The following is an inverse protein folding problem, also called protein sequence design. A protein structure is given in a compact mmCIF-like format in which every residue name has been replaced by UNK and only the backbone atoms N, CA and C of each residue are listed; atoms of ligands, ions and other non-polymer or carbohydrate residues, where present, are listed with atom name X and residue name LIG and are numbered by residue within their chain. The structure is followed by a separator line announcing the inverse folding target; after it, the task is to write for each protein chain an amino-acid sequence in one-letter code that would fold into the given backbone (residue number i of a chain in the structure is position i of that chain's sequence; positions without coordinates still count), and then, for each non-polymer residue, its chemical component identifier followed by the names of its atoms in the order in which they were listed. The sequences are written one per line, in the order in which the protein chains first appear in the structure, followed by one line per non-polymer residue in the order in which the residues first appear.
data_IF_357771188284
#
_entry.id   IF_357771188284
#
_cell.length_a   1.000
_cell.length_b   1.000
_cell.length_c   1.000
_cell.angle_alpha   90.00
_cell.angle_beta   90.00
_cell.angle_gamma   90.00
#
_symmetry.space_group_name_H-M   'P 1'
#
loop_
_entity.id
_entity.type
_entity.pdbx_description
1 polymer ?
#
# COMPACT_ATOMS: atom_id res chain seq x y z
N UNK A 1 0.51 9.65 44.26
CA UNK A 1 0.57 9.45 42.45
C UNK A 1 -0.14 8.67 41.74
N UNK A 2 -1.34 7.97 42.04
CA UNK A 2 -2.33 7.36 41.41
C UNK A 2 -2.20 6.85 40.17
N UNK A 3 -1.64 5.81 39.93
CA UNK A 3 -1.57 4.97 38.36
C UNK A 3 -2.71 5.06 37.70
N UNK A 4 -3.56 5.25 37.04
CA UNK A 4 -4.26 5.21 36.26
C UNK A 4 -3.93 4.30 34.94
N UNK A 5 -4.52 2.84 35.62
CA UNK A 5 -4.62 1.31 34.85
C UNK A 5 -6.11 1.49 34.78
N UNK A 6 -5.84 1.57 32.83
CA UNK A 6 -7.24 1.18 32.09
C UNK A 6 -7.64 -0.11 31.72
N UNK A 7 -8.45 -0.53 32.71
CA UNK A 7 -9.11 -2.20 32.16
C UNK A 7 -9.17 -2.39 30.39
N UNK A 8 -8.42 -3.33 29.65
CA UNK A 8 -8.66 -3.41 28.39
C UNK A 8 -9.46 -5.09 28.97
N UNK A 9 -10.76 -5.43 29.49
CA UNK A 9 -11.22 -6.32 29.60
C UNK A 9 -12.86 -6.43 29.57
N UNK A 10 -13.37 -5.49 28.69
CA UNK A 10 -14.01 -5.49 28.69
C UNK A 10 -15.22 -5.80 27.05
N UNK A 11 -14.18 -6.20 26.23
CA UNK A 11 -15.08 -6.58 24.79
C UNK A 11 -14.62 -8.08 24.35
N UNK A 12 -14.26 -8.60 25.41
CA UNK A 12 -13.90 -10.19 24.89
C UNK A 12 -15.10 -11.12 25.34
N UNK A 13 -16.33 -10.58 25.25
CA UNK A 13 -17.42 -11.86 25.93
C UNK A 13 -18.79 -11.27 25.03
N UNK A 14 -18.60 -11.46 23.89
CA UNK A 14 -19.76 -12.08 22.94
C UNK A 14 -19.37 -13.17 22.81
N UNK A 15 -19.40 -13.84 22.82
CA UNK A 15 -19.68 -15.76 22.60
C UNK A 15 -21.12 -16.35 21.91
N UNK A 16 -19.82 -15.44 20.23
CA UNK A 16 -20.81 -16.31 19.23
C UNK A 16 -20.22 -17.39 18.74
N UNK A 17 -21.34 -18.89 19.63
CA UNK A 17 -20.36 -20.20 19.60
C UNK A 17 -21.00 -20.82 17.95
N UNK A 18 -19.74 -21.04 18.00
CA UNK A 18 -19.28 -22.69 17.25
C UNK A 18 -19.49 -22.85 15.76
N UNK A 19 -19.47 -21.42 15.02
CA UNK A 19 -18.69 -21.80 13.17
C UNK A 19 -17.31 -21.13 12.92
N UNK A 20 -17.05 -20.18 14.04
CA UNK A 20 -15.73 -19.77 13.32
C UNK A 20 -14.42 -19.75 13.65
N UNK A 21 -14.25 -21.03 14.39
CA UNK A 21 -12.44 -21.42 14.85
C UNK A 21 -12.11 -22.14 13.41
N UNK A 22 -12.79 -22.47 12.20
CA UNK A 22 -11.83 -22.89 11.29
C UNK A 22 -11.59 -22.35 10.03
N UNK A 23 -11.83 -20.89 10.24
CA UNK A 23 -11.01 -20.01 8.86
C UNK A 23 -10.60 -18.38 9.51
N UNK A 24 -10.02 -18.49 10.10
CA UNK A 24 -8.97 -17.39 10.51
C UNK A 24 -8.21 -16.49 9.68
N UNK A 25 -8.55 -17.23 7.79
CA UNK A 25 -7.66 -16.33 6.62
C UNK A 25 -8.22 -15.44 6.28
N UNK A 26 -9.93 -15.14 6.45
CA UNK A 26 -10.56 -14.48 5.67
C UNK A 26 -10.32 -13.02 5.79
N UNK A 27 -9.62 -12.32 7.42
CA UNK A 27 -9.12 -10.91 7.05
C UNK A 27 -8.12 -11.16 6.24
N UNK A 28 -7.25 -12.12 5.84
CA UNK A 28 -5.42 -11.89 4.97
C UNK A 28 -6.07 -11.86 3.77
N UNK A 29 -7.03 -12.77 3.41
CA UNK A 29 -7.84 -13.38 1.83
C UNK A 29 -8.15 -12.17 1.64
N UNK A 30 -9.02 -11.09 2.35
CA UNK A 30 -9.85 -9.80 2.13
C UNK A 30 -8.84 -8.63 2.15
N UNK A 31 -7.88 -8.47 2.54
CA UNK A 31 -6.33 -7.55 2.70
C UNK A 31 -5.64 -7.75 1.58
N UNK A 32 -5.55 -9.27 0.94
CA UNK A 32 -4.86 -9.59 0.13
C UNK A 32 -5.78 -8.71 -1.51
N UNK A 33 -7.07 -8.90 -1.63
CA UNK A 33 -7.83 -8.86 -2.56
C UNK A 33 -8.18 -7.41 -2.71
N UNK A 34 -8.09 -6.77 -1.39
CA UNK A 34 -8.44 -5.17 -1.16
C UNK A 34 -6.79 -4.50 -1.91
N UNK A 35 -5.70 -4.77 -1.49
CA UNK A 35 -4.24 -4.19 -2.17
C UNK A 35 -4.12 -4.96 -3.73
N UNK A 36 -4.64 -5.82 -4.02
CA UNK A 36 -4.57 -6.17 -5.22
C UNK A 36 -5.37 -5.39 -6.51
N UNK A 37 -6.66 -5.01 -6.05
CA UNK A 37 -7.77 -4.09 -6.64
C UNK A 37 -7.34 -2.23 -6.07
N UNK A 38 -6.57 -2.46 -5.31
CA UNK A 38 -5.85 -0.87 -4.93
C UNK A 38 -4.79 -0.85 -6.22
N UNK A 39 -3.87 -2.06 -6.30
CA UNK A 39 -3.01 -1.48 -7.55
C UNK A 39 -3.25 -0.98 -8.46
N UNK A 40 -4.33 -1.96 -8.88
CA UNK A 40 -4.67 -1.57 -10.29
C UNK A 40 -5.75 -0.15 -10.56
N UNK A 41 -6.36 -0.32 -9.31
CA UNK A 41 -6.76 1.31 -9.31
C UNK A 41 -5.88 2.74 -9.12
N UNK A 42 -4.74 2.31 -8.55
CA UNK A 42 -3.65 3.18 -8.40
C UNK A 42 -3.13 3.83 -10.47
N UNK A 43 -2.96 2.46 -11.04
CA UNK A 43 -2.74 2.61 -12.29
C UNK A 43 -3.81 3.47 -13.24
N UNK A 44 -5.16 3.58 -12.45
CA UNK A 44 -5.78 3.87 -13.25
C UNK A 44 -6.45 5.53 -13.26
N UNK A 45 -5.84 5.43 -11.99
CA UNK A 45 -5.97 7.00 -11.44
C UNK A 45 -4.61 7.58 -12.65
N UNK A 46 -3.02 6.42 -12.65
CA UNK A 46 -1.91 7.28 -12.92
C UNK A 46 -2.37 7.53 -14.82
N UNK A 47 -3.27 6.68 -15.24
CA UNK A 47 -3.70 7.20 -16.78
C UNK A 47 -4.86 8.10 -16.77
N UNK A 48 -5.71 8.25 -15.79
CA UNK A 48 -6.40 9.68 -15.57
C UNK A 48 -5.92 10.96 -15.56
N UNK A 49 -4.86 10.82 -14.76
CA UNK A 49 -3.91 11.90 -14.64
C UNK A 49 -3.16 12.96 -15.69
N UNK A 50 -2.79 11.86 -16.52
CA UNK A 50 -2.20 12.01 -17.77
C UNK A 50 -3.38 11.96 -18.67
N UNK A 51 -4.50 12.43 -18.80
CA UNK A 51 -5.62 12.12 -19.75
C UNK A 51 -5.65 11.11 -20.38
N UNK A 52 -5.54 10.02 -20.09
CA UNK A 52 -5.13 8.91 -20.58
C UNK A 52 -6.39 7.40 -20.20
N UNK A 53 -6.96 6.59 -21.25
CA UNK A 53 -7.87 5.95 -20.73
C UNK A 53 -6.67 4.51 -20.38
N UNK A 54 -7.10 3.94 -19.55
CA UNK A 54 -6.51 2.52 -19.50
C UNK A 54 -7.03 1.24 -19.72
N UNK A 55 -6.12 0.95 -20.94
CA UNK A 55 -6.19 -0.66 -21.18
C UNK A 55 -6.66 -1.34 -20.25
N UNK A 56 -7.48 -2.76 -20.63
CA UNK A 56 -8.63 -3.52 -19.57
C UNK A 56 -7.21 -4.50 -19.51
N UNK A 57 -6.95 -5.09 -20.56
CA UNK A 57 -5.36 -5.56 -20.19
C UNK A 57 -4.37 -5.47 -19.42
N UNK A 58 -4.31 -4.08 -19.56
CA UNK A 58 -3.22 -3.25 -18.29
C UNK A 58 -3.92 -3.44 -16.71
N UNK A 59 -4.98 -2.90 -16.74
CA UNK A 59 -5.94 -3.16 -15.45
C UNK A 59 -5.76 -4.30 -14.99
N UNK A 60 -5.80 -5.39 -15.92
CA UNK A 60 -5.81 -6.77 -15.36
C UNK A 60 -4.88 -7.53 -15.04
N UNK A 61 -3.73 -6.99 -15.47
CA UNK A 61 -2.08 -7.24 -15.25
C UNK A 61 -1.59 -6.64 -13.93
N UNK A 62 -2.24 -5.73 -13.89
CA UNK A 62 -1.72 -4.58 -12.50
C UNK A 62 -2.75 -5.31 -11.47
N UNK A 63 -3.97 -5.95 -11.44
CA UNK A 63 -4.11 -7.12 -10.34
C UNK A 63 -3.31 -7.97 -10.16
N UNK A 64 -2.91 -8.55 -11.26
CA UNK A 64 -1.79 -9.95 -11.53
C UNK A 64 -0.94 -9.79 -10.55
N UNK A 65 0.17 -8.37 -10.85
CA UNK A 65 1.39 -8.37 -10.37
C UNK A 65 1.42 -7.99 -8.85
N UNK A 66 0.52 -7.28 -8.51
CA UNK A 66 -0.21 -6.71 -7.12
C UNK A 66 -0.61 -7.64 -6.18
N UNK A 67 -1.26 -8.54 -6.96
CA UNK A 67 -1.59 -10.25 -6.03
C UNK A 67 -0.03 -10.85 -5.92
N UNK A 68 0.34 -11.35 -7.33
CA UNK A 68 1.81 -11.82 -7.02
C UNK A 68 2.58 -11.79 -6.03
N UNK A 69 2.65 -10.49 -5.56
CA UNK A 69 3.65 -9.83 -4.92
C UNK A 69 3.32 -9.47 -3.32
N UNK A 70 1.87 -9.68 -3.13
CA UNK A 70 1.63 -9.40 -2.04
C UNK A 70 1.41 -10.92 -1.40
N UNK A 71 0.93 -11.75 -2.22
CA UNK A 71 0.61 -13.10 -2.07
C UNK A 71 2.17 -13.97 -1.56
N UNK A 72 3.35 -13.55 -2.35
CA UNK A 72 4.35 -14.15 -2.40
C UNK A 72 5.15 -13.82 -1.10
N UNK A 73 5.12 -12.28 -0.55
CA UNK A 73 5.54 -12.02 0.35
C UNK A 73 5.08 -12.71 1.85
N UNK A 74 3.69 -13.07 1.71
CA UNK A 74 2.75 -13.39 2.62
C UNK A 74 3.25 -15.17 2.71
N UNK A 75 3.44 -15.70 1.56
CA UNK A 75 3.72 -17.05 1.21
C UNK A 75 5.37 -17.58 2.10
N UNK A 76 5.95 -16.45 2.00
CA UNK A 76 7.27 -16.93 2.09
C UNK A 76 7.50 -16.81 3.80
N UNK A 77 6.91 -16.46 4.21
CA UNK A 77 6.78 -16.12 5.92
C UNK A 77 7.99 -16.17 6.21
N UNK A 78 8.12 -14.51 7.23
CA UNK A 78 9.42 -14.69 7.90
C UNK A 78 8.75 -15.23 9.45
N UNK A 79 9.53 -15.31 10.20
CA UNK A 79 9.53 -15.56 11.43
C UNK A 79 8.74 -14.83 12.57
N UNK A 80 8.52 -13.62 12.14
CA UNK A 80 8.07 -12.26 12.54
C UNK A 80 6.55 -12.53 12.29
N UNK A 81 5.35 -13.28 11.30
CA UNK A 81 4.64 -13.37 10.71
C UNK A 81 3.66 -14.48 11.68
N UNK A 82 2.56 -14.60 11.61
CA UNK A 82 1.76 -15.15 13.06
C UNK A 82 2.09 -16.88 12.02
N UNK A 83 1.87 -17.88 12.69
CA UNK A 83 2.08 -19.30 12.34
C UNK A 83 0.74 -19.64 11.46
N UNK A 84 1.25 -19.44 10.52
CA UNK A 84 0.15 -19.59 9.11
C UNK A 84 0.79 -21.76 8.88
N UNK A 85 -0.97 -21.95 8.74
CA UNK A 85 -0.20 -23.69 8.03
C UNK A 85 0.35 -23.56 6.73
N UNK A 86 1.13 -24.84 6.77
CA UNK A 86 1.93 -24.98 5.41
C UNK A 86 1.45 -25.09 4.32
N UNK A 87 0.37 -26.27 4.74
CA UNK A 87 -0.87 -25.84 3.04
C UNK A 87 -1.07 -24.04 2.83
N UNK A 88 -1.36 -23.34 3.86
CA UNK A 88 -1.77 -22.21 3.08
C UNK A 88 -0.92 -21.03 2.45
N UNK A 89 0.31 -21.43 3.58
CA UNK A 89 1.64 -20.50 2.78
C UNK A 89 1.71 -20.95 1.36
N UNK A 90 1.62 -22.49 1.07
CA UNK A 90 1.82 -23.50 -0.15
C UNK A 90 1.30 -22.81 -1.10
N UNK A 91 -0.24 -22.63 -0.84
CA UNK A 91 -1.25 -22.18 -1.55
C UNK A 91 -0.75 -20.87 -2.26
N UNK A 92 -0.66 -20.09 -1.54
CA UNK A 92 -0.24 -18.40 -1.36
C UNK A 92 0.89 -18.63 -2.73
N UNK A 93 2.20 -19.22 -2.20
CA UNK A 93 3.09 -19.48 -3.08
C UNK A 93 2.95 -19.71 -4.56
N UNK A 94 1.72 -20.92 -5.04
CA UNK A 94 1.66 -21.53 -6.18
C UNK A 94 1.08 -20.23 -6.83
N UNK A 95 -0.10 -20.13 -6.04
CA UNK A 95 -1.23 -18.55 -6.96
C UNK A 95 -0.23 -17.45 -7.04
N UNK A 96 0.55 -16.81 -6.24
CA UNK A 96 1.35 -15.70 -6.87
C UNK A 96 2.80 -16.58 -8.16
N UNK A 97 2.86 -17.65 -8.00
CA UNK A 97 3.56 -18.02 -9.38
C UNK A 97 2.60 -18.25 -10.58
N UNK A 98 1.34 -18.58 -10.76
CA UNK A 98 0.29 -18.70 -11.43
C UNK A 98 0.04 -17.26 -12.08
N UNK A 99 -0.07 -16.16 -11.19
CA UNK A 99 -0.37 -14.90 -11.52
C UNK A 99 0.96 -13.95 -11.65
N UNK A 100 2.21 -14.21 -11.80
CA UNK A 100 3.00 -14.23 -12.44
C UNK A 100 3.62 -14.43 -13.67
N UNK A 101 3.30 -15.36 -14.21
CA UNK A 101 3.27 -16.08 -15.10
C UNK A 101 2.18 -15.39 -16.44
N UNK A 102 0.72 -15.69 -15.70
CA UNK A 102 -0.14 -14.89 -16.51
C UNK A 102 0.04 -12.72 -16.81
N UNK A 103 0.68 -12.74 -15.66
CA UNK A 103 1.44 -11.18 -15.70
C UNK A 103 2.28 -10.99 -17.48
N UNK A 104 3.20 -11.90 -17.49
CA UNK A 104 4.11 -12.14 -18.56
C UNK A 104 3.51 -12.58 -19.98
N UNK A 105 2.48 -13.32 -19.45
CA UNK A 105 1.75 -13.86 -20.66
C UNK A 105 1.09 -12.80 -21.86
N UNK A 106 0.09 -12.11 -20.41
CA UNK A 106 -0.79 -10.71 -20.62
C UNK A 106 -0.08 -9.64 -21.33
N UNK A 107 1.27 -9.10 -21.00
CA UNK A 107 2.10 -8.24 -20.72
C UNK A 107 3.47 -8.55 -20.99
N UNK A 108 3.66 -8.93 -22.01
CA UNK A 108 5.26 -9.20 -22.63
C UNK A 108 6.34 -8.02 -22.46
N UNK A 109 6.20 -7.36 -21.38
CA UNK A 109 7.52 -6.69 -21.01
C UNK A 109 8.68 -6.75 -19.75
N UNK A 110 9.45 -7.26 -19.90
CA UNK A 110 10.81 -7.58 -19.17
C UNK A 110 10.94 -6.67 -17.67
N UNK A 111 10.54 -5.41 -18.12
CA UNK A 111 10.38 -4.48 -16.49
C UNK A 111 9.38 -5.10 -15.79
N UNK A 112 8.65 -6.14 -16.21
CA UNK A 112 7.66 -6.47 -15.11
C UNK A 112 8.46 -7.45 -14.10
N UNK A 113 10.02 -8.24 -14.26
CA UNK A 113 9.82 -8.99 -13.31
C UNK A 113 10.72 -7.83 -11.94
N UNK A 114 11.25 -6.52 -12.19
CA UNK A 114 11.47 -5.44 -10.99
C UNK A 114 10.88 -5.53 -10.22
N UNK A 115 9.75 -5.38 -9.76
CA UNK A 115 8.54 -5.77 -8.63
C UNK A 115 8.39 -6.74 -8.42
N UNK A 116 8.76 -8.06 -8.46
CA UNK A 116 8.97 -9.25 -8.05
C UNK A 116 10.57 -9.47 -7.64
N UNK A 117 11.55 -9.22 -8.64
CA UNK A 117 12.81 -9.26 -8.03
C UNK A 117 12.84 -8.28 -6.78
N UNK A 118 12.58 -7.04 -6.69
CA UNK A 118 11.95 -6.11 -5.28
C UNK A 118 11.70 -7.03 -4.54
N UNK A 119 10.41 -7.76 -4.48
CA UNK A 119 9.48 -8.43 -3.54
C UNK A 119 10.11 -9.28 -2.93
N UNK A 120 11.04 -10.34 -4.05
CA UNK A 120 12.14 -11.87 -3.37
C UNK A 120 12.89 -11.02 -2.51
N UNK A 121 13.75 -9.80 -2.82
CA UNK A 121 15.17 -9.13 -2.16
C UNK A 121 14.20 -8.68 -0.56
N UNK A 122 13.03 -7.94 -0.77
CA UNK A 122 12.33 -7.68 0.47
C UNK A 122 11.95 -8.70 1.44
N UNK A 123 11.33 -10.19 0.76
CA UNK A 123 10.97 -10.94 1.69
C UNK A 123 11.55 -12.15 2.21
N UNK A 124 12.81 -11.89 1.55
CA UNK A 124 13.84 -13.29 1.53
C UNK A 124 15.11 -12.93 1.65
N UNK A 125 15.64 -12.03 1.06
CA UNK A 125 17.16 -11.31 0.56
C UNK A 125 18.36 -12.25 -0.05
N UNK A 126 19.29 -11.68 0.32
CA UNK A 126 20.62 -12.59 -0.04
C UNK A 126 21.31 -12.74 1.23
N UNK A 127 21.91 -13.90 1.19
CA UNK A 127 23.21 -13.67 2.02
C UNK A 127 22.81 -13.83 3.76
N UNK A 128 21.12 -13.56 3.68
CA UNK A 128 20.87 -13.16 5.01
C UNK A 128 20.33 -11.89 5.58
N UNK A 129 20.76 -11.24 4.28
CA UNK A 129 20.56 -9.60 4.50
C UNK A 129 19.05 -9.15 3.67
N UNK A 130 18.44 -8.69 4.37
CA UNK A 130 17.13 -8.24 3.61
C UNK A 130 16.92 -6.83 3.65
N UNK A 131 16.50 -6.56 2.21
CA UNK A 131 15.71 -5.30 2.09
C UNK A 131 14.62 -4.53 3.49
N UNK A 132 14.82 -5.42 4.23
CA UNK A 132 13.72 -4.98 4.94
C UNK A 132 14.41 -4.41 6.36
N UNK A 133 15.17 -4.17 6.52
CA UNK A 133 16.21 -3.65 7.96
C UNK A 133 16.63 -2.14 7.11
N UNK A 134 16.88 -1.22 8.22
CA UNK A 134 17.59 -0.07 8.09
C UNK A 134 16.63 0.87 7.67
N UNK A 135 17.28 2.29 9.13
CA UNK A 135 16.36 3.23 8.70
C UNK A 135 16.03 3.80 7.66
N UNK A 136 14.13 3.90 7.80
CA UNK A 136 13.50 3.90 6.61
C UNK A 136 13.69 3.23 5.05
N UNK A 137 14.84 2.09 5.04
CA UNK A 137 15.03 1.62 4.10
C UNK A 137 13.87 0.50 3.35
N UNK A 138 13.16 0.13 4.80
CA UNK A 138 12.07 -0.60 4.37
C UNK A 138 10.78 -0.09 3.67
N UNK A 139 10.44 1.05 4.24
CA UNK A 139 9.62 2.05 3.41
C UNK A 139 9.56 2.46 1.82
N UNK A 140 11.01 3.17 2.09
CA UNK A 140 11.25 3.69 0.44
C UNK A 140 11.46 2.63 -0.31
N UNK A 141 12.10 1.63 -0.47
CA UNK A 141 12.04 -0.01 -1.62
C UNK A 141 10.27 -0.51 -1.39
N UNK A 142 9.22 -0.32 -0.71
CA UNK A 142 8.00 -0.61 -0.66
C UNK A 142 7.54 0.42 -1.58
N UNK A 143 7.86 2.05 -1.43
CA UNK A 143 6.99 2.97 -2.07
C UNK A 143 7.91 2.87 -3.57
N UNK A 144 8.96 3.05 -3.74
CA UNK A 144 9.62 2.52 -4.54
C UNK A 144 9.47 1.43 -5.80
N UNK A 145 8.89 0.12 -5.20
CA UNK A 145 8.28 -0.72 -5.71
C UNK A 145 6.64 -0.95 -6.36
N UNK A 146 6.18 0.05 -5.49
CA UNK A 146 4.83 0.46 -6.10
C UNK A 146 4.76 1.82 -6.82
N UNK A 147 5.41 2.37 -7.05
CA UNK A 147 5.29 3.60 -7.97
C UNK A 147 6.08 3.11 -9.33
N UNK A 148 7.45 2.20 -8.94
CA UNK A 148 7.65 1.70 -10.42
C UNK A 148 6.96 0.56 -11.24
N UNK A 149 5.56 0.56 -10.97
CA UNK A 149 4.56 -0.57 -12.01
C UNK A 149 4.08 0.92 -12.68
N UNK A 150 4.44 2.21 -12.85
CA UNK A 150 3.40 3.12 -13.41
C UNK A 150 4.43 3.40 -14.26
N UNK A 151 5.94 3.74 -14.65
CA UNK A 151 6.41 4.27 -15.78
C UNK A 151 6.20 2.58 -16.98
N UNK A 152 6.46 1.76 -16.14
CA UNK A 152 6.33 0.24 -16.71
C UNK A 152 5.39 0.03 -17.53
N UNK A 153 3.82 0.63 -16.71
CA UNK A 153 2.49 0.65 -17.55
C UNK A 153 2.45 1.72 -18.72
N UNK A 154 3.08 2.83 -17.83
CA UNK A 154 2.96 3.63 -19.01
C UNK A 154 3.61 4.29 -20.05
N UNK A 155 4.53 3.62 -19.87
CA UNK A 155 6.10 3.79 -20.74
C UNK A 155 6.22 5.61 -20.99
N UNK A 156 5.78 6.55 -20.44
CA UNK A 156 5.88 7.71 -19.77
C UNK A 156 6.96 8.40 -19.18
N UNK A 157 8.06 9.02 -19.62
CA UNK A 157 9.39 9.52 -19.08
C UNK A 157 8.77 11.01 -19.48
N UNK A 158 7.83 11.66 -19.71
CA UNK A 158 7.65 13.08 -19.56
C UNK A 158 7.72 13.70 -18.32
N UNK A 159 7.76 15.14 -17.97
CA UNK A 159 8.08 15.58 -16.71
C UNK A 159 6.29 15.30 -16.23
N UNK A 160 5.27 14.94 -16.98
CA UNK A 160 4.28 15.16 -16.26
C UNK A 160 3.96 13.30 -15.67
N UNK A 161 4.58 12.32 -16.53
CA UNK A 161 4.77 10.84 -16.16
C UNK A 161 5.69 11.17 -14.79
N UNK A 162 6.85 11.72 -14.72
CA UNK A 162 7.36 11.59 -13.59
C UNK A 162 6.93 12.30 -12.05
N UNK A 163 5.93 13.74 -12.30
CA UNK A 163 5.00 13.90 -11.66
C UNK A 163 4.27 12.71 -10.78
N UNK A 164 3.46 12.11 -11.79
CA UNK A 164 2.61 11.24 -11.23
C UNK A 164 3.30 9.67 -10.63
N UNK A 165 4.66 9.21 -10.93
CA UNK A 165 5.69 8.63 -10.35
C UNK A 165 5.94 9.34 -8.99
N UNK A 166 6.31 10.30 -8.87
CA UNK A 166 6.15 11.12 -7.11
C UNK A 166 5.03 11.39 -6.68
N UNK A 167 4.00 11.25 -6.99
CA UNK A 167 3.16 11.09 -6.61
C UNK A 167 2.30 9.57 -5.93
N UNK A 168 2.76 8.46 -6.96
CA UNK A 168 2.81 7.32 -6.41
C UNK A 168 3.44 6.63 -5.31
N UNK A 169 4.75 7.44 -5.69
CA UNK A 169 5.95 6.86 -4.69
C UNK A 169 5.49 7.67 -2.91
N UNK A 170 5.15 8.96 -2.86
CA UNK A 170 5.17 9.93 -2.43
C UNK A 170 4.02 9.01 -1.01
N UNK A 171 2.93 8.81 -1.63
CA UNK A 171 1.64 8.21 -1.25
C UNK A 171 1.67 6.69 -0.67
N UNK A 172 2.65 6.19 -1.42
CA UNK A 172 2.71 4.33 -0.97
C UNK A 172 4.21 4.60 0.32
N UNK A 173 5.20 5.71 0.01
CA UNK A 173 5.88 6.00 1.55
C UNK A 173 5.11 6.38 2.86
N UNK A 174 4.40 7.35 2.52
CA UNK A 174 3.39 7.85 3.58
C UNK A 174 2.85 6.56 4.16
N UNK A 175 1.98 5.81 3.37
CA UNK A 175 0.90 4.70 3.52
C UNK A 175 1.81 3.39 4.69
N UNK A 176 3.21 3.41 4.08
CA UNK A 176 3.77 2.22 4.83
C UNK A 176 4.31 2.65 5.74
N UNK A 177 4.82 4.25 6.47
CA UNK A 177 5.37 4.42 7.42
C UNK A 177 3.37 4.50 8.38
N UNK A 178 2.72 4.71 8.14
CA UNK A 178 1.57 4.58 8.49
C UNK A 178 1.53 2.91 9.07
N UNK A 179 1.61 2.21 8.22
CA UNK A 179 1.65 0.35 8.84
C UNK A 179 2.50 0.72 9.91
N UNK A 180 3.53 1.01 10.06
CA UNK A 180 4.73 1.04 10.60
C UNK A 180 4.61 1.73 12.34
N UNK A 181 3.77 2.26 12.14
CA UNK A 181 3.34 2.98 13.44
C UNK A 181 2.62 2.00 13.95
N UNK A 182 1.79 1.47 13.68
CA UNK A 182 1.38 0.23 14.75
C UNK A 182 2.38 -0.90 15.30
N UNK A 183 3.42 -1.25 14.76
CA UNK A 183 4.04 -2.20 14.78
C UNK A 183 5.43 -1.43 15.58
N UNK A 184 5.49 0.18 15.94
CA UNK A 184 6.74 0.79 16.27
C UNK A 184 7.24 -0.07 17.76
N UNK A 185 6.56 -0.40 18.52
CA UNK A 185 6.72 -0.85 20.08
C UNK A 185 7.13 -2.55 19.84
N UNK A 186 6.90 -3.32 18.89
CA UNK A 186 7.39 -4.60 18.63
C UNK A 186 8.21 -4.62 18.05
N UNK A 187 8.56 -3.48 17.13
CA UNK A 187 9.93 -3.66 16.16
C UNK A 187 11.09 -3.31 16.91
N UNK A 188 11.01 -1.80 18.07
CA UNK A 188 11.41 -1.37 18.70
C UNK A 188 12.02 -2.72 20.06
N UNK A 189 11.32 -3.36 20.40
CA UNK A 189 11.86 -4.68 21.06
C UNK A 189 12.47 -5.42 20.45
N UNK A 190 12.09 -5.99 19.28
CA UNK A 190 13.34 -6.91 18.40
C UNK A 190 14.41 -5.76 18.32
N UNK A 191 14.74 -4.81 18.08
CA UNK A 191 15.75 -3.69 18.03
C UNK A 191 15.56 -3.76 16.20
N UNK A 192 14.80 -3.56 15.59
CA UNK A 192 14.29 -3.24 14.36
C UNK A 192 14.35 -1.35 14.22
N UNK A 193 15.11 -0.27 13.69
CA UNK A 193 15.63 0.49 13.28
C UNK A 193 13.66 1.04 11.89
N UNK A 194 13.10 1.58 12.91
CA UNK A 194 11.96 2.16 11.50
C UNK A 194 11.84 3.34 11.71
N UNK A 195 11.09 4.24 10.84
CA UNK A 195 11.04 5.75 11.18
C UNK A 195 10.36 5.84 12.43
N UNK A 196 9.35 5.00 12.57
CA UNK A 196 8.44 5.56 14.03
C UNK A 196 9.10 5.15 14.94
N UNK A 197 10.24 4.06 14.73
CA UNK A 197 11.08 3.60 16.39
C UNK A 197 11.81 5.12 16.62
N UNK A 198 12.40 5.79 15.58
CA UNK A 198 13.42 6.85 15.92
C UNK A 198 12.51 8.08 16.01
N UNK A 199 11.41 8.46 15.88
CA UNK A 199 11.10 9.63 15.99
C UNK A 199 9.95 9.93 16.85
N UNK A 200 9.60 10.70 17.85
CA UNK A 200 8.54 11.11 18.21
C UNK A 200 7.11 11.38 17.63
N UNK A 201 6.04 10.72 18.00
CA UNK A 201 4.65 11.05 17.40
C UNK A 201 4.41 12.54 16.57
N UNK A 202 4.94 13.39 17.44
CA UNK A 202 4.64 14.67 17.17
C UNK A 202 5.60 15.11 15.97
N UNK A 203 6.63 14.85 15.95
CA UNK A 203 7.60 14.65 14.54
C UNK A 203 7.44 14.14 13.24
N UNK A 204 6.96 12.61 13.46
CA UNK A 204 6.40 11.62 12.85
C UNK A 204 5.16 12.63 11.74
N UNK A 205 4.40 12.89 12.30
CA UNK A 205 3.23 13.53 12.15
C UNK A 205 3.25 14.94 11.04
N UNK A 206 4.32 15.74 11.88
CA UNK A 206 4.77 16.91 11.24
C UNK A 206 5.35 16.34 9.54
N UNK A 207 6.37 15.72 9.80
CA UNK A 207 7.19 15.08 8.56
C UNK A 207 5.92 14.24 7.05
N UNK A 208 5.33 13.65 7.89
CA UNK A 208 4.28 12.80 6.99
C UNK A 208 3.15 13.96 6.65
N UNK A 209 2.92 15.13 7.34
CA UNK A 209 1.94 15.86 6.82
C UNK A 209 2.57 16.66 5.71
N UNK A 210 3.79 16.69 6.23
CA UNK A 210 4.65 18.12 4.89
C UNK A 210 5.13 16.82 3.63
N UNK A 211 5.11 15.73 3.73
CA UNK A 211 5.48 14.97 2.70
C UNK A 211 4.21 15.15 1.71
N UNK A 212 2.96 14.97 2.37
CA UNK A 212 1.40 14.61 1.61
C UNK A 212 1.67 16.12 0.81
N UNK A 213 1.32 16.88 1.82
CA UNK A 213 0.67 18.57 1.41
C UNK A 213 1.87 18.87 -0.13
N UNK A 214 3.26 18.91 0.42
CA UNK A 214 4.35 19.25 -0.52
C UNK A 214 3.81 18.56 -1.61
N UNK A 215 3.87 17.28 -1.58
CA UNK A 215 3.62 16.63 -3.10
C UNK A 215 2.02 17.13 -3.43
N UNK A 216 1.08 16.87 -2.55
CA UNK A 216 -0.51 17.27 -3.38
C UNK A 216 -0.42 18.64 -3.81
N UNK A 217 0.36 19.69 -3.15
CA UNK A 217 0.34 21.20 -3.75
C UNK A 217 1.09 21.11 -5.22
N UNK A 218 2.24 20.55 -5.29
CA UNK A 218 3.25 20.32 -6.62
C UNK A 218 2.15 19.89 -8.10
N UNK A 219 1.24 18.94 -7.22
CA UNK A 219 0.65 17.94 -8.23
C UNK A 219 -0.68 18.85 -8.76
N UNK A 220 -1.36 19.57 -7.87
CA UNK A 220 -1.98 20.51 -8.12
C UNK A 220 -2.36 21.77 -8.90
N UNK A 221 -1.24 21.96 -8.28
CA UNK A 221 -0.49 23.55 -9.51
C UNK A 221 -0.17 22.90 -10.78
N UNK A 222 0.04 21.57 -11.39
CA UNK A 222 0.39 20.81 -12.48
C UNK A 222 -0.81 20.74 -12.53
N UNK A 223 -1.82 20.38 -11.99
CA UNK A 223 -3.05 19.85 -13.11
C UNK A 223 -4.23 21.87 -13.54
N UNK A 224 -4.22 22.64 -12.07
CA UNK A 224 -4.29 23.80 -12.61
C UNK A 224 -3.63 24.49 -13.90
N UNK A 225 -2.48 24.52 -13.70
CA UNK A 225 -1.10 24.53 -15.15
C UNK A 225 -1.69 23.92 -16.31
N UNK A 226 -2.50 22.53 -16.20
CA UNK A 226 -2.91 22.13 -17.40
C UNK A 226 -2.03 20.74 -17.92
N UNK A 227 -1.19 20.31 -17.05
CA UNK A 227 -0.40 19.58 -17.20
C UNK A 227 -0.42 18.04 -16.57
N UNK A 228 -1.39 17.82 -15.87
CA UNK A 228 -2.11 16.65 -15.70
C UNK A 228 -3.99 16.86 -15.35
N UNK A 229 -4.49 16.05 -15.37
CA UNK A 229 -5.80 15.72 -15.59
C UNK A 229 -6.24 15.83 -13.94
N UNK A 230 -7.70 15.92 -13.92
CA UNK A 230 -8.10 15.81 -12.50
C UNK A 230 -7.95 16.17 -11.21
N UNK A 231 -8.00 17.43 -11.60
CA UNK A 231 -7.43 18.09 -10.20
C UNK A 231 -8.22 18.17 -9.12
N UNK A 232 -9.59 17.70 -8.97
CA UNK A 232 -10.65 17.65 -8.12
C UNK A 232 -9.90 15.99 -7.54
N UNK A 233 -9.83 15.38 -7.92
CA UNK A 233 -9.33 13.97 -7.57
C UNK A 233 -7.79 14.00 -6.50
N UNK A 234 -7.16 15.13 -7.10
CA UNK A 234 -5.64 15.13 -5.76
C UNK A 234 -6.15 16.54 -5.11
N UNK A 235 -7.26 17.00 -5.22
CA UNK A 235 -7.65 17.86 -3.84
C UNK A 235 -8.10 16.44 -3.20
N UNK A 236 -9.32 15.80 -3.28
CA UNK A 236 -9.82 14.81 -2.59
C UNK A 236 -8.23 14.23 -2.13
N UNK A 237 -7.73 13.37 -3.19
CA UNK A 237 -6.63 12.69 -2.01
C UNK A 237 -5.78 13.83 -0.88
N UNK A 238 -5.64 14.74 -1.43
CA UNK A 238 -5.19 15.61 -0.42
C UNK A 238 -5.88 15.58 1.40
N UNK A 239 -7.25 16.20 0.83
CA UNK A 239 -7.50 15.88 2.04
C UNK A 239 -8.24 14.66 3.01
N UNK A 240 -8.10 13.20 2.05
CA UNK A 240 -8.19 12.49 2.64
C UNK A 240 -7.05 12.24 3.27
N UNK A 241 -5.85 12.12 2.21
CA UNK A 241 -4.37 11.85 3.26
C UNK A 241 -4.21 12.73 4.23
N UNK A 242 -4.80 13.96 4.39
CA UNK A 242 -4.45 14.83 5.54
C UNK A 242 -5.33 14.01 6.42
N UNK A 243 -6.28 13.78 6.38
CA UNK A 243 -7.75 12.76 7.60
C UNK A 243 -6.61 11.80 7.94
N UNK A 244 -6.45 10.83 7.52
CA UNK A 244 -5.58 9.32 7.76
C UNK A 244 -4.36 9.86 8.58
N UNK A 245 -3.63 10.74 8.37
CA UNK A 245 -2.22 10.89 8.63
C UNK A 245 -2.77 11.15 10.26
N UNK A 246 -3.47 12.32 10.51
CA UNK A 246 -4.18 12.73 11.87
C UNK A 246 -4.74 11.48 12.49
N UNK A 247 -5.34 10.81 11.98
CA UNK A 247 -5.84 9.68 12.68
C UNK A 247 -5.08 8.74 13.13
N UNK A 248 -4.32 7.86 12.06
CA UNK A 248 -3.41 6.83 12.57
C UNK A 248 -1.91 6.92 12.59
N UNK A 249 -1.01 8.13 12.44
CA UNK A 249 -0.03 8.48 13.79
C UNK A 249 -0.28 8.88 15.01
N UNK A 250 -1.40 8.34 15.57
CA UNK A 250 -1.90 7.63 16.96
C UNK A 250 -2.11 6.74 17.00
N UNK A 251 -2.53 5.96 18.16
CA UNK A 251 -3.05 4.52 18.10
C UNK A 251 -4.44 4.05 17.58
N UNK A 252 -4.90 4.46 16.71
CA UNK A 252 -6.09 4.12 16.35
C UNK A 252 -5.78 3.11 15.18
N UNK A 253 -6.17 2.12 15.24
CA UNK A 253 -6.17 0.89 14.06
C UNK A 253 -7.29 0.34 13.25
N UNK A 254 -8.67 1.16 13.81
CA UNK A 254 -9.88 0.65 13.28
C UNK A 254 -10.30 1.19 11.51
N UNK A 255 -10.28 0.49 10.79
CA UNK A 255 -10.67 1.05 9.70
C UNK A 255 -9.28 1.17 8.38
N UNK A 256 -8.13 1.18 9.50
CA UNK A 256 -6.90 1.67 8.34
C UNK A 256 -6.91 1.27 7.01
N UNK A 257 -7.10 -0.31 7.55
CA UNK A 257 -6.67 -0.98 5.50
C UNK A 257 -7.56 -0.81 4.80
N UNK A 258 -9.09 -0.21 5.20
CA UNK A 258 -10.24 0.54 4.48
C UNK A 258 -9.77 2.00 4.35
N UNK A 259 -9.32 2.57 4.97
CA UNK A 259 -9.19 4.07 4.80
C UNK A 259 -7.62 4.10 3.59
N UNK A 260 -6.62 3.49 4.36
CA UNK A 260 -5.36 3.98 3.97
C UNK A 260 -5.19 2.94 2.55
N UNK A 261 -5.46 1.85 2.54
CA UNK A 261 -5.35 1.14 1.01
C UNK A 261 -6.66 0.50 -0.02
N UNK A 262 -7.41 1.24 0.57
CA UNK A 262 -8.89 1.41 0.25
C UNK A 262 -9.51 2.82 -0.76
N UNK A 263 -8.18 3.49 -0.65
CA UNK A 263 -8.80 5.12 -0.40
C UNK A 263 -9.30 5.35 -2.45
N UNK A 264 -8.74 4.64 -3.01
CA UNK A 264 -8.92 4.12 -4.36
C UNK A 264 -9.56 3.94 -5.00
N UNK A 265 -10.62 3.08 -4.29
CA UNK A 265 -12.25 2.29 -4.11
C UNK A 265 -13.17 3.78 -3.66
N UNK A 266 -12.72 4.68 -3.62
CA UNK A 266 -13.70 6.23 -2.57
C UNK A 266 -13.22 6.87 -3.61
N UNK A 267 -12.07 6.82 -4.16
CA UNK A 267 -11.68 7.99 -5.83
C UNK A 267 -12.46 7.42 -6.68
N UNK A 268 -12.77 5.59 -6.84
CA UNK A 268 -13.58 5.40 -8.15
C UNK A 268 -14.81 5.95 -8.28
N UNK A 269 -15.42 5.42 -7.00
CA UNK A 269 -16.91 5.43 -6.64
C UNK A 269 -17.20 6.87 -7.07
N UNK A 270 -16.12 7.87 -6.63
CA UNK A 270 -16.29 9.85 -6.74
C UNK A 270 -15.97 9.85 -7.87
N UNK A 271 -14.82 9.02 -8.81
CA UNK A 271 -14.85 10.05 -10.53
C UNK A 271 -16.20 9.32 -10.75
N UNK A 272 -16.64 7.91 -10.72
CA UNK A 272 -17.72 7.55 -11.29
C UNK A 272 -19.28 8.38 -11.01
N UNK A 273 -19.33 8.79 -9.74
CA UNK A 273 -20.24 9.54 -9.51
C UNK A 273 -20.19 11.28 -10.37
N UNK A 274 -19.06 11.76 -10.37
CA UNK A 274 -18.76 13.21 -11.14
C UNK A 274 -19.10 12.79 -13.30
N UNK A 275 -18.55 11.32 -13.23
CA UNK A 275 -18.80 11.08 -14.57
C UNK A 275 -20.64 11.01 -15.24
N UNK A 276 -21.47 10.67 -13.86
CA UNK A 276 -22.99 10.48 -13.91
C UNK A 276 -23.78 11.78 -13.68
N UNK A 277 -22.86 13.30 -13.60
CA UNK A 277 -23.91 13.71 -12.76
C UNK A 277 -23.69 15.21 -12.89
N UNK A 278 -21.97 15.37 -13.40
CA UNK A 278 -21.51 16.52 -13.61
C UNK A 278 -20.70 16.78 -15.44
#
# INVERSE_FOLDING_TARGET
MSSFTYPQRYLSKINFPFICYKFNYFPLISSIAVVALSGALKLHFAYEFLGRTLPLHSFIVAILVTYASYAFDRGVGCSEDEERSGLFKSALLVSAVIATILSFVLFANILLAVPYIIGYLYARGIGGHRLKGGYGVKNAVVALTWASTMPIFLCDLSFAGLLVYLFFFSKSFVNTIIYDVRDAERDREAGIATIPTLMSKTRLRALLILISAATHCILIAAALGGMLACADILVLSALHSLGYIIIYSGACNVLRNTLVDGEWILYTLYSSFRAVFL
#
